data_IF_009199385423
#
_entry.id   IF_009199385423
#
_cell.length_a   1.000
_cell.length_b   1.000
_cell.length_c   1.000
_cell.angle_alpha   90.00
_cell.angle_beta   90.00
_cell.angle_gamma   90.00
#
_symmetry.space_group_name_H-M   'P 1'
#
loop_
_entity.id
_entity.type
_entity.pdbx_description
1 polymer ?
#
# COMPACT_ATOMS: atom_id res chain seq x y z
N UNK A 1 15.06 26.01 3.08
CA UNK A 1 14.58 25.00 2.30
C UNK A 1 15.20 23.60 2.48
N UNK A 2 13.83 22.28 2.37
CA UNK A 2 14.42 21.16 2.67
C UNK A 2 15.03 20.05 1.33
N UNK A 3 15.41 19.14 2.31
CA UNK A 3 15.76 18.14 0.98
C UNK A 3 15.09 16.76 0.91
N UNK A 4 14.56 16.32 0.22
CA UNK A 4 13.44 15.17 0.02
C UNK A 4 14.41 13.98 -0.32
N UNK A 5 14.61 12.99 0.98
CA UNK A 5 15.06 12.12 0.48
C UNK A 5 15.77 10.91 -0.26
N UNK A 6 13.71 10.27 -0.41
CA UNK A 6 13.74 9.64 -1.43
C UNK A 6 14.21 10.20 -2.93
N UNK A 7 13.29 11.07 -3.17
CA UNK A 7 13.77 12.26 -4.34
C UNK A 7 14.98 12.43 -5.00
N UNK A 8 15.66 12.43 -3.76
CA UNK A 8 16.88 13.19 -4.18
C UNK A 8 17.06 14.68 -4.49
N UNK A 9 16.32 15.43 -4.25
CA UNK A 9 15.93 16.32 -4.76
C UNK A 9 15.83 17.85 -3.57
N UNK A 10 15.90 18.97 -4.02
CA UNK A 10 15.80 19.75 -3.25
C UNK A 10 13.93 20.01 -3.00
N UNK A 11 13.56 20.67 -2.00
CA UNK A 11 11.92 20.88 -1.81
C UNK A 11 11.43 22.33 -1.34
N UNK A 12 11.00 23.33 -1.77
CA UNK A 12 10.62 24.30 -1.16
C UNK A 12 9.20 23.86 -1.22
N UNK A 13 8.44 23.95 -0.10
CA UNK A 13 6.89 24.52 0.00
C UNK A 13 7.41 26.55 0.48
N UNK A 14 6.11 26.96 -0.43
CA UNK A 14 5.82 28.13 0.30
C UNK A 14 4.79 28.65 0.39
N UNK A 15 4.25 27.93 1.35
CA UNK A 15 2.95 28.08 2.41
C UNK A 15 2.79 26.60 2.93
N UNK A 16 3.78 26.06 3.72
CA UNK A 16 2.80 25.20 4.66
C UNK A 16 2.09 25.69 5.85
N UNK A 17 0.94 24.91 5.81
CA UNK A 17 -0.41 24.82 6.43
C UNK A 17 -0.17 23.99 7.90
N UNK A 18 -0.06 24.77 8.62
CA UNK A 18 -0.57 24.12 10.25
C UNK A 18 -2.27 23.46 10.40
N UNK A 19 -2.29 22.64 11.13
CA UNK A 19 -3.56 22.28 11.39
C UNK A 19 -3.80 22.46 12.96
N UNK A 20 -4.57 23.53 13.79
CA UNK A 20 -4.55 23.59 14.60
C UNK A 20 -6.08 23.85 14.81
N UNK A 21 -6.81 23.20 15.67
CA UNK A 21 -7.97 23.05 16.09
C UNK A 21 -8.83 22.82 14.66
N UNK A 22 -9.77 23.37 13.83
CA UNK A 22 -10.87 23.81 12.97
C UNK A 22 -10.49 24.79 11.41
N UNK A 23 -9.25 25.40 11.88
CA UNK A 23 -8.94 26.35 10.82
C UNK A 23 -7.52 25.88 10.16
N UNK A 24 -6.84 26.42 9.18
CA UNK A 24 -5.76 26.06 8.38
C UNK A 24 -5.40 27.36 8.43
N UNK A 25 -3.80 27.68 8.77
CA UNK A 25 -3.81 28.41 9.31
C UNK A 25 -2.04 28.45 8.48
N UNK A 26 -1.42 29.49 7.13
CA UNK A 26 0.22 29.56 7.12
C UNK A 26 0.65 29.88 8.01
N UNK A 27 1.95 29.27 8.30
CA UNK A 27 2.59 29.63 9.56
C UNK A 27 3.83 29.45 8.51
N UNK A 28 5.04 30.52 9.25
CA UNK A 28 6.33 30.47 9.33
C UNK A 28 7.27 29.57 10.11
N UNK A 29 6.76 28.85 10.97
CA UNK A 29 7.70 27.83 12.17
C UNK A 29 6.60 26.83 12.66
N UNK A 30 7.76 25.80 13.28
CA UNK A 30 6.71 24.01 13.63
C UNK A 30 7.99 23.96 14.47
N UNK A 31 7.04 23.30 15.94
CA UNK A 31 7.97 22.56 16.34
C UNK A 31 7.60 20.51 16.50
N UNK A 32 8.54 20.14 17.32
CA UNK A 32 8.84 18.69 17.26
C UNK A 32 7.07 18.44 17.67
N UNK A 33 6.48 17.11 17.02
CA UNK A 33 5.22 17.22 17.46
C UNK A 33 4.12 17.90 16.69
N UNK A 34 4.47 18.85 15.95
CA UNK A 34 3.31 19.47 15.14
C UNK A 34 3.05 18.75 13.60
N UNK A 35 1.75 18.49 13.35
CA UNK A 35 1.78 18.19 11.82
C UNK A 35 1.04 19.76 11.05
N UNK A 36 2.15 19.09 9.96
CA UNK A 36 2.14 20.57 9.27
C UNK A 36 1.79 19.75 7.51
N UNK A 37 0.98 20.82 6.56
CA UNK A 37 0.01 20.02 5.73
C UNK A 37 1.11 20.77 4.71
N UNK A 38 1.53 19.88 3.65
CA UNK A 38 2.42 20.40 2.31
C UNK A 38 1.89 19.70 1.23
N UNK A 39 1.58 20.90 0.93
CA UNK A 39 0.82 20.87 -0.80
C UNK A 39 1.78 20.21 -1.65
N UNK A 40 1.57 19.26 -2.31
CA UNK A 40 1.92 17.99 -3.15
C UNK A 40 1.35 17.97 -3.87
N UNK A 41 2.10 17.61 -5.57
CA UNK A 41 1.14 17.49 -7.03
C UNK A 41 1.75 16.28 -7.28
N UNK A 42 1.69 15.19 -6.50
CA UNK A 42 2.17 13.68 -6.36
C UNK A 42 3.50 13.32 -6.58
N UNK A 43 4.68 14.26 -5.93
CA UNK A 43 6.05 14.25 -5.50
C UNK A 43 6.27 13.15 -4.14
N UNK A 44 5.42 12.93 -3.12
CA UNK A 44 5.37 12.24 -1.94
C UNK A 44 4.81 11.23 -2.08
N UNK A 45 5.36 10.22 -1.32
CA UNK A 45 4.42 8.99 -0.28
C UNK A 45 4.61 9.07 0.55
N UNK A 46 3.75 8.30 1.66
CA UNK A 46 3.44 8.07 2.99
C UNK A 46 5.25 7.40 3.59
N UNK A 47 5.66 7.86 4.55
CA UNK A 47 7.59 7.38 4.83
C UNK A 47 8.01 8.36 4.18
N UNK A 48 7.62 9.15 3.32
CA UNK A 48 9.00 9.93 2.95
C UNK A 48 9.45 10.86 4.02
N UNK A 49 10.96 10.94 3.94
CA UNK A 49 11.46 11.81 5.37
C UNK A 49 12.11 13.83 4.37
N UNK A 50 11.41 14.33 4.45
CA UNK A 50 11.99 15.70 4.45
C UNK A 50 13.28 16.19 5.66
N UNK A 51 14.03 16.67 5.27
CA UNK A 51 15.87 17.04 6.05
C UNK A 51 15.94 18.28 5.74
N UNK A 52 16.55 19.00 6.75
CA UNK A 52 18.00 19.77 6.08
C UNK A 52 18.98 19.84 4.90
N UNK A 53 19.38 18.30 5.06
CA UNK A 53 20.13 17.85 4.17
C UNK A 53 20.92 16.19 4.36
N UNK A 54 20.63 16.37 5.74
CA UNK A 54 20.91 14.39 5.85
C UNK A 54 20.10 13.67 5.46
N UNK A 55 21.03 12.36 5.03
CA UNK A 55 20.19 11.39 4.54
C UNK A 55 20.04 10.20 5.55
N UNK A 56 18.68 10.63 5.55
CA UNK A 56 17.95 9.67 6.95
C UNK A 56 16.37 9.03 6.28
N UNK A 57 15.97 8.16 6.88
CA UNK A 57 14.87 7.79 6.57
C UNK A 57 14.50 6.96 7.80
N UNK A 58 13.00 8.06 8.30
CA UNK A 58 12.14 7.58 9.46
C UNK A 58 11.86 5.82 9.33
N UNK A 59 11.72 4.73 10.05
CA UNK A 59 11.51 3.74 10.29
C UNK A 59 9.96 3.50 11.58
N UNK A 60 8.67 2.74 10.77
CA UNK A 60 7.90 2.19 11.84
C UNK A 60 6.29 3.20 10.67
N UNK A 61 6.40 3.56 9.59
CA UNK A 61 5.70 3.42 9.33
C UNK A 61 4.91 2.52 8.61
N UNK A 62 4.32 1.39 8.79
CA UNK A 62 4.29 -0.11 8.22
C UNK A 62 2.79 0.08 7.59
N UNK A 63 3.02 -0.84 6.37
CA UNK A 63 1.03 -0.66 5.62
C UNK A 63 0.57 -1.96 6.51
N UNK A 64 -0.64 -1.18 7.35
CA UNK A 64 -1.60 -2.36 7.64
C UNK A 64 -2.10 -3.59 7.13
N UNK A 65 -2.41 -5.19 7.41
CA UNK A 65 -3.24 -5.47 6.75
C UNK A 65 -4.73 -5.54 6.19
N UNK A 66 -5.16 -5.66 5.38
CA UNK A 66 -6.40 -5.39 5.24
C UNK A 66 -7.07 -5.73 5.11
N UNK A 67 -8.06 -5.78 5.42
CA UNK A 67 -9.56 -6.47 6.24
C UNK A 67 -10.52 -6.70 5.01
N UNK A 68 -11.04 -5.58 3.98
CA UNK A 68 -11.72 -6.15 2.82
C UNK A 68 -10.96 -6.35 1.41
N UNK A 69 -11.10 -7.19 0.79
CA UNK A 69 -10.66 -7.31 -0.49
C UNK A 69 -11.47 -8.06 -1.73
N UNK A 70 -11.28 -6.83 -2.53
CA UNK A 70 -11.86 -6.63 -4.14
C UNK A 70 -10.91 -7.29 -5.07
N UNK A 71 -11.70 -7.72 -6.28
CA UNK A 71 -10.52 -7.76 -7.70
C UNK A 71 -10.98 -6.27 -8.43
N UNK A 72 -10.50 -5.57 -8.73
CA UNK A 72 -11.11 -4.51 -9.36
C UNK A 72 -10.94 -4.35 -10.77
N UNK A 73 -11.94 -3.93 -11.75
CA UNK A 73 -11.61 -4.07 -13.37
C UNK A 73 -11.84 -2.94 -13.61
N UNK A 74 -11.87 -2.58 -15.09
CA UNK A 74 -11.91 -1.13 -15.97
C UNK A 74 -13.65 -1.64 -16.03
N UNK A 75 -14.39 -0.66 -15.67
CA UNK A 75 -15.69 -0.55 -16.35
C UNK A 75 -16.19 -0.22 -18.09
N UNK A 76 -15.19 0.80 -17.99
CA UNK A 76 -15.05 1.62 -19.52
C UNK A 76 -13.99 0.73 -20.51
N UNK A 77 -14.10 -0.31 -21.49
CA UNK A 77 -12.57 -0.93 -21.62
C UNK A 77 -11.69 0.43 -22.89
N UNK A 78 -13.00 1.71 -23.20
CA UNK A 78 -11.84 2.60 -23.67
C UNK A 78 -11.07 3.25 -22.79
N UNK A 79 -11.35 3.61 -21.36
CA UNK A 79 -11.03 4.01 -20.39
C UNK A 79 -9.57 3.12 -19.35
N UNK A 80 -9.13 2.47 -20.09
CA UNK A 80 -7.74 1.43 -19.22
C UNK A 80 -6.93 2.14 -19.31
N UNK A 81 -6.18 3.14 -19.81
CA UNK A 81 -4.53 3.88 -19.62
C UNK A 81 -5.41 4.41 -18.37
N UNK A 82 -6.17 5.62 -18.62
CA UNK A 82 -6.74 6.32 -16.82
C UNK A 82 -6.86 5.62 -16.06
N UNK A 83 -7.97 4.57 -16.06
CA UNK A 83 -8.23 3.81 -15.16
C UNK A 83 -6.74 2.70 -14.34
N UNK A 84 -5.78 2.22 -14.86
CA UNK A 84 -4.80 2.29 -14.70
C UNK A 84 -3.89 3.23 -14.13
N UNK A 85 -3.54 3.96 -14.57
CA UNK A 85 -2.88 5.13 -13.89
C UNK A 85 -3.48 6.18 -12.75
N UNK A 86 -4.98 5.91 -12.85
CA UNK A 86 -5.54 6.37 -11.29
C UNK A 86 -5.36 5.32 -10.16
N UNK A 87 -5.58 4.22 -10.18
CA UNK A 87 -5.49 3.02 -9.70
C UNK A 87 -3.94 3.39 -9.22
N UNK A 88 -2.75 3.13 -9.59
CA UNK A 88 -1.60 3.26 -10.01
C UNK A 88 -1.30 4.87 -8.46
N UNK A 89 -1.18 5.85 -9.08
CA UNK A 89 -1.75 6.86 -8.45
C UNK A 89 -2.13 6.99 -6.86
N UNK A 90 -3.54 6.78 -6.77
CA UNK A 90 -4.58 6.33 -5.41
C UNK A 90 -3.69 5.36 -4.62
N UNK A 91 -2.88 4.45 -4.67
CA UNK A 91 -2.42 3.27 -4.54
C UNK A 91 -0.92 4.22 -3.47
N UNK A 92 -0.45 4.78 -4.80
CA UNK A 92 0.81 5.37 -4.14
C UNK A 92 0.71 6.36 -2.70
N UNK A 93 -1.03 7.55 -2.91
CA UNK A 93 -1.25 7.85 -1.79
C UNK A 93 -1.64 7.41 -0.40
N UNK A 94 -1.76 6.20 -0.68
CA UNK A 94 -2.12 5.25 0.49
C UNK A 94 -3.95 5.09 0.69
N UNK A 95 -4.74 5.46 -0.24
CA UNK A 95 -5.85 5.67 -0.67
C UNK A 95 -6.39 4.19 -0.35
N UNK A 96 -5.51 3.07 -1.19
CA UNK A 96 -5.87 1.65 -1.10
C UNK A 96 -4.61 0.46 -0.97
N UNK A 97 -4.58 -0.50 -1.15
CA UNK A 97 -3.18 -1.32 -1.56
C UNK A 97 -3.94 -1.95 -2.56
N UNK A 98 -2.70 -1.97 -3.36
CA UNK A 98 -2.95 -2.83 -4.72
C UNK A 98 -1.95 -3.94 -4.44
N UNK A 99 -2.42 -5.39 -5.32
CA UNK A 99 -2.29 -6.38 -5.23
C UNK A 99 -2.38 -6.82 -6.67
N UNK A 100 -1.84 -8.21 -7.04
CA UNK A 100 -1.44 -8.34 -8.58
C UNK A 100 -1.69 -10.26 -7.81
N UNK A 101 -1.94 -10.90 -8.71
CA UNK A 101 -1.98 -12.44 -8.86
C UNK A 101 -0.39 -13.28 -10.21
N UNK A 102 -0.08 -13.67 -8.77
CA UNK A 102 1.45 -14.32 -9.42
C UNK A 102 1.59 -14.54 -10.82
N UNK A 103 0.60 -15.50 -11.42
CA UNK A 103 0.52 -15.66 -12.62
C UNK A 103 -0.37 -14.95 -13.54
N UNK A 104 -1.10 -13.85 -13.20
CA UNK A 104 -2.37 -13.37 -13.81
C UNK A 104 -1.72 -11.82 -13.45
N UNK A 105 -0.82 -10.74 -13.91
CA UNK A 105 -0.33 -9.85 -13.21
C UNK A 105 -1.29 -8.80 -13.84
N UNK A 106 -2.52 -8.88 -14.81
CA UNK A 106 -3.42 -8.28 -15.07
C UNK A 106 -4.24 -7.76 -13.97
N UNK A 107 -4.99 -9.15 -13.57
CA UNK A 107 -5.93 -8.93 -12.13
C UNK A 107 -5.12 -8.20 -11.29
N UNK A 108 -5.78 -6.94 -11.11
CA UNK A 108 -5.49 -6.40 -10.00
C UNK A 108 -6.58 -6.65 -8.84
N UNK A 109 -6.11 -6.94 -7.46
CA UNK A 109 -6.81 -7.19 -6.16
C UNK A 109 -6.82 -5.59 -5.50
N UNK A 110 -7.74 -4.99 -4.83
CA UNK A 110 -7.05 -4.20 -3.64
C UNK A 110 -7.80 -4.83 -2.72
N UNK A 111 -7.08 -4.72 -1.69
CA UNK A 111 -7.24 -4.50 -0.11
C UNK A 111 -7.11 -3.06 0.64
N UNK A 112 -8.32 -3.08 1.33
CA UNK A 112 -8.22 -2.06 2.21
C UNK A 112 -9.04 -2.09 4.10
N UNK A 113 -8.56 -1.43 4.56
CA UNK A 113 -9.07 -1.48 6.03
C UNK A 113 -10.76 -1.19 6.20
N UNK A 114 -11.05 -0.03 5.30
CA UNK A 114 -12.77 0.30 5.77
C UNK A 114 -13.37 0.24 4.38
N UNK A 115 -15.20 -0.01 4.36
CA UNK A 115 -15.50 0.43 3.55
C UNK A 115 -15.85 1.14 2.64
N UNK A 116 -15.40 2.56 3.37
CA UNK A 116 -15.50 4.20 2.67
C UNK A 116 -14.20 4.00 1.90
N UNK A 117 -13.11 3.24 2.46
CA UNK A 117 -11.80 3.31 0.57
C UNK A 117 -12.71 2.96 -0.22
N UNK A 118 -13.37 2.08 -0.54
CA UNK A 118 -13.84 1.32 -1.64
C UNK A 118 -15.20 2.76 -2.64
N UNK A 119 -15.23 3.63 -1.46
CA UNK A 119 -16.34 4.51 -2.27
C UNK A 119 -15.70 5.89 -2.66
N UNK A 120 -14.37 6.06 -1.84
CA UNK A 120 -13.56 7.06 -1.79
C UNK A 120 -12.51 6.61 -3.19
N UNK A 121 -12.43 5.87 -3.38
CA UNK A 121 -11.40 5.18 -4.67
C UNK A 121 -12.38 5.24 -6.52
N UNK A 122 -13.51 4.79 -5.67
CA UNK A 122 -14.24 5.44 -7.14
C UNK A 122 -14.92 6.38 -7.53
N UNK A 123 -15.02 7.25 -6.03
CA UNK A 123 -15.41 8.55 -6.69
C UNK A 123 -14.08 9.53 -7.12
N UNK A 124 -12.81 8.77 -6.74
CA UNK A 124 -11.87 10.14 -7.40
C UNK A 124 -11.36 8.95 -8.87
N UNK A 125 -11.53 8.09 -9.15
CA UNK A 125 -11.02 7.41 -10.28
C UNK A 125 -12.37 8.17 -11.48
N UNK A 126 -13.19 8.01 -10.76
CA UNK A 126 -14.34 9.14 -11.90
C UNK A 126 -14.17 10.81 -12.29
N UNK A 127 -13.57 11.24 -10.91
CA UNK A 127 -13.76 12.47 -11.06
C UNK A 127 -12.17 13.10 -11.48
N UNK A 128 -11.22 12.21 -10.46
CA UNK A 128 -10.33 13.02 -11.31
C UNK A 128 -9.92 12.47 -12.31
N UNK A 129 -9.54 11.14 -13.22
CA UNK A 129 -9.37 10.27 -13.97
C UNK A 129 -10.42 9.98 -15.07
N UNK A 130 -11.78 10.48 -14.48
CA UNK A 130 -12.95 10.39 -16.27
C UNK A 130 -12.71 8.52 -16.41
N UNK A 131 -12.08 7.76 -15.70
CA UNK A 131 -12.33 6.19 -15.58
C UNK A 131 -13.20 5.86 -14.25
N UNK A 132 -13.95 4.27 -14.55
CA UNK A 132 -15.20 4.14 -13.64
C UNK A 132 -14.58 2.31 -13.65
N UNK A 133 -14.92 1.64 -12.55
CA UNK A 133 -14.05 0.70 -12.10
C UNK A 133 -15.69 -0.58 -11.61
N UNK A 134 -15.58 -1.39 -11.78
CA UNK A 134 -16.71 -2.74 -11.31
C UNK A 134 -15.26 -3.53 -9.87
N UNK A 135 -16.34 -3.71 -8.53
CA UNK A 135 -16.24 -5.14 -7.90
C UNK A 135 -16.00 -6.03 -7.76
N UNK A 136 -15.64 -6.60 -7.47
CA UNK A 136 -15.50 -8.71 -7.55
C UNK A 136 -15.82 -8.93 -5.96
N UNK A 137 -16.48 -9.51 -5.03
CA UNK A 137 -15.72 -9.80 -3.66
C UNK A 137 -14.68 -11.07 -4.01
N UNK A 138 -13.76 -10.91 -2.81
CA UNK A 138 -12.67 -11.83 -2.75
C UNK A 138 -13.65 -12.80 -1.06
N UNK A 139 -13.39 -13.79 -1.20
CA UNK A 139 -13.67 -14.82 0.13
C UNK A 139 -12.84 -14.61 1.21
N UNK A 140 -11.79 -13.84 0.86
CA UNK A 140 -10.87 -14.02 2.01
C UNK A 140 -10.58 -13.03 3.10
N UNK A 141 -10.39 -12.96 4.43
CA UNK A 141 -10.64 -12.02 5.30
C UNK A 141 -8.85 -11.70 5.74
N UNK A 142 -8.62 -12.40 5.68
CA UNK A 142 -6.88 -12.20 6.60
C UNK A 142 -6.12 -12.47 5.46
N UNK A 143 -4.65 -11.83 6.07
CA UNK A 143 -3.47 -12.14 5.00
C UNK A 143 -2.14 -11.42 5.70
N UNK A 144 -1.32 -12.33 5.52
CA UNK A 144 -0.34 -12.17 6.04
C UNK A 144 0.98 -12.09 4.76
N UNK A 145 2.01 -11.56 4.83
CA UNK A 145 3.41 -11.39 3.96
C UNK A 145 3.75 -12.94 4.48
N UNK A 146 4.31 -13.62 3.28
CA UNK A 146 4.83 -14.42 3.64
C UNK A 146 6.87 -14.38 3.27
N UNK A 147 7.27 -14.97 4.11
CA UNK A 147 9.14 -15.32 3.98
C UNK A 147 9.41 -16.55 4.34
N UNK A 148 11.06 -16.68 4.22
CA UNK A 148 11.55 -17.70 4.80
C UNK A 148 13.08 -17.48 4.21
N UNK A 149 13.58 -18.11 5.10
CA UNK A 149 15.58 -18.02 4.76
C UNK A 149 15.35 -19.16 3.85
N UNK A 150 14.65 -20.78 3.98
CA UNK A 150 14.58 -21.41 2.60
C UNK A 150 13.85 -21.09 1.75
N UNK A 151 14.51 -20.56 0.45
CA UNK A 151 14.35 -20.11 -1.07
C UNK A 151 13.54 -21.49 -1.46
N UNK A 152 13.82 -22.72 -1.20
CA UNK A 152 13.20 -23.42 -1.79
C UNK A 152 11.83 -23.89 -1.14
N UNK A 153 12.08 -24.24 0.31
CA UNK A 153 10.42 -24.09 0.88
C UNK A 153 9.46 -22.93 0.52
N UNK A 154 10.23 -21.77 0.31
CA UNK A 154 8.88 -20.72 0.01
C UNK A 154 8.38 -20.72 -1.37
N UNK A 155 9.34 -21.08 -2.33
CA UNK A 155 8.95 -21.04 -3.76
C UNK A 155 7.78 -22.43 -3.59
N UNK A 156 8.25 -23.36 -3.01
CA UNK A 156 7.41 -24.85 -3.15
C UNK A 156 5.94 -24.13 -2.33
N UNK A 157 5.94 -23.53 -1.34
CA UNK A 157 4.96 -22.99 -0.74
C UNK A 157 3.89 -22.26 -1.47
N UNK A 158 4.64 -20.88 -2.23
CA UNK A 158 4.02 -20.23 -3.14
C UNK A 158 3.35 -21.12 -4.48
N UNK A 159 3.80 -22.21 -4.67
CA UNK A 159 3.52 -22.71 -6.27
C UNK A 159 2.16 -23.76 -5.64
N UNK A 160 2.70 -24.42 -4.40
CA UNK A 160 1.27 -25.08 -3.81
C UNK A 160 -0.14 -24.32 -3.65
N UNK A 161 0.47 -22.85 -3.12
CA UNK A 161 -0.97 -22.39 -2.73
C UNK A 161 -1.11 -21.34 -3.38
N UNK A 162 -0.88 -21.09 -4.76
CA UNK A 162 -0.40 -19.71 -6.48
C UNK A 162 -2.26 -19.31 -5.86
N UNK A 163 -3.10 -20.10 -5.78
CA UNK A 163 -4.45 -19.43 -5.91
C UNK A 163 -5.02 -18.54 -4.55
N UNK A 164 -4.35 -18.64 -3.29
CA UNK A 164 -4.41 -18.11 -2.33
C UNK A 164 -3.20 -16.59 -2.46
N UNK A 165 -2.45 -17.01 -3.17
CA UNK A 165 -1.26 -16.42 -3.14
C UNK A 165 -1.30 -14.69 -3.94
N UNK A 166 -1.28 -13.33 -3.11
CA UNK A 166 -0.93 -12.12 -3.65
C UNK A 166 0.34 -11.66 -4.00
N UNK A 167 0.65 -10.81 -4.90
CA UNK A 167 2.00 -9.72 -4.31
C UNK A 167 1.92 -8.25 -4.64
N UNK A 168 1.97 -7.93 -3.47
CA UNK A 168 2.13 -6.46 -3.43
C UNK A 168 2.99 -5.23 -4.29
N UNK A 169 3.33 -4.31 -4.55
CA UNK A 169 3.15 -3.33 -5.30
C UNK A 169 4.95 -3.50 -4.98
N UNK A 170 5.82 -3.74 -4.25
CA UNK A 170 7.35 -4.51 -3.69
C UNK A 170 7.60 -5.37 -4.17
N UNK A 171 6.63 -6.19 -4.98
CA UNK A 171 6.80 -7.49 -4.97
C UNK A 171 7.15 -8.94 -4.17
N UNK A 172 6.48 -8.39 -3.05
CA UNK A 172 6.52 -9.32 -1.77
C UNK A 172 5.11 -10.13 -1.92
N UNK A 173 5.19 -11.44 -1.49
CA UNK A 173 3.91 -12.58 -1.32
C UNK A 173 3.24 -12.14 -0.69
N UNK A 174 2.48 -12.80 -0.73
CA UNK A 174 0.77 -12.60 0.60
C UNK A 174 0.14 -13.69 1.09
N UNK A 175 0.01 -14.34 1.70
CA UNK A 175 -0.99 -15.29 2.17
C UNK A 175 -2.20 -14.72 2.21
N UNK A 176 -3.42 -15.27 1.67
CA UNK A 176 -4.09 -15.07 2.07
C UNK A 176 -5.05 -16.72 2.32
N UNK A 177 -5.94 -15.93 3.56
CA UNK A 177 -6.42 -17.08 4.67
C UNK A 177 -8.21 -16.33 4.58
N UNK A 178 -9.49 -17.12 4.73
CA UNK A 178 -10.68 -17.43 5.04
C UNK A 178 -11.02 -17.33 6.21
N UNK A 179 -10.13 -17.39 7.74
CA UNK A 179 -10.10 -17.74 8.97
C UNK A 179 -8.99 -18.05 9.92
N UNK A 180 -8.98 -17.17 10.60
CA UNK A 180 -7.82 -17.99 11.41
C UNK A 180 -6.99 -18.84 12.06
N UNK A 181 -8.16 -20.04 11.98
CA UNK A 181 -7.88 -21.54 12.07
C UNK A 181 -6.80 -21.85 11.08
N UNK A 182 -7.10 -21.45 9.73
CA UNK A 182 -6.34 -21.85 8.60
C UNK A 182 -4.91 -21.39 8.19
N UNK A 183 -4.77 -20.52 8.81
CA UNK A 183 -3.93 -19.33 9.18
C UNK A 183 -2.95 -20.10 9.98
N UNK A 184 -3.36 -20.31 10.96
CA UNK A 184 -2.27 -21.45 12.50
C UNK A 184 -1.93 -22.67 11.71
N UNK A 185 -3.17 -23.19 10.81
CA UNK A 185 -2.46 -24.54 10.31
C UNK A 185 -1.49 -24.40 9.34
N UNK A 186 -1.47 -23.10 8.67
CA UNK A 186 -0.46 -23.31 7.45
C UNK A 186 1.00 -23.00 8.39
N UNK A 187 0.62 -22.18 9.46
CA UNK A 187 2.15 -21.96 9.94
C UNK A 187 2.73 -23.49 10.51
N UNK A 188 1.82 -24.42 10.93
CA UNK A 188 2.19 -25.50 11.82
C UNK A 188 2.27 -26.34 10.35
N UNK A 189 1.93 -26.81 9.46
CA UNK A 189 2.29 -27.41 8.24
C UNK A 189 3.00 -26.98 7.43
N UNK A 190 3.72 -25.43 7.67
CA UNK A 190 5.09 -24.89 7.03
C UNK A 190 5.87 -24.38 7.53
N UNK A 191 6.43 -24.96 8.74
CA UNK A 191 7.90 -24.33 9.90
C UNK A 191 8.92 -23.33 8.88
N UNK A 192 9.09 -23.74 8.10
CA UNK A 192 10.05 -23.00 7.40
C UNK A 192 9.81 -21.33 6.86
N UNK A 193 8.33 -21.28 6.73
CA UNK A 193 7.45 -19.91 6.08
C UNK A 193 7.46 -19.27 7.10
N UNK A 194 7.52 -17.59 7.42
CA UNK A 194 7.09 -17.22 8.37
C UNK A 194 6.11 -16.07 7.75
N UNK A 195 4.84 -15.81 8.62
CA UNK A 195 3.45 -14.92 8.21
C UNK A 195 3.87 -13.90 8.93
N UNK A 196 4.11 -12.72 8.58
CA UNK A 196 3.77 -11.52 9.21
C UNK A 196 2.52 -10.50 9.07
N UNK A 197 1.82 -10.15 10.09
CA UNK A 197 0.91 -8.99 9.72
C UNK A 197 1.17 -8.26 9.02
N UNK A 198 2.40 -7.72 9.56
CA UNK A 198 2.47 -6.02 8.60
C UNK A 198 3.87 -5.98 7.60
N UNK A 199 4.13 -5.07 6.61
CA UNK A 199 4.97 -5.42 5.80
C UNK A 199 6.57 -4.85 6.07
N UNK A 200 6.75 -4.24 7.27
CA UNK A 200 7.94 -4.05 7.65
C UNK A 200 8.63 -4.67 8.23
N UNK A 201 7.97 -6.31 8.80
CA UNK A 201 8.39 -7.31 9.54
C UNK A 201 9.39 -7.80 8.56
N UNK A 202 9.03 -8.03 6.86
CA UNK A 202 9.71 -8.69 5.98
C UNK A 202 11.12 -7.91 5.27
N UNK A 203 11.11 -6.54 5.83
CA UNK A 203 11.86 -5.99 5.11
C UNK A 203 13.33 -5.63 6.39
N UNK A 204 12.64 -5.57 7.62
CA UNK A 204 13.33 -5.87 8.52
C UNK A 204 14.82 -6.98 8.31
N UNK A 205 14.64 -8.02 7.77
CA UNK A 205 15.54 -8.94 7.61
C UNK A 205 16.57 -8.86 6.25
N UNK A 206 16.00 -7.90 5.18
CA UNK A 206 16.46 -7.40 3.74
C UNK A 206 18.33 -6.92 4.27
N UNK A 207 18.11 -6.40 5.24
CA UNK A 207 19.70 -5.94 5.94
C UNK A 207 20.65 -6.81 6.42
#
# INVERSE_FOLDING_TARGET
QYWHVRGGKPFRTANPTAFLAQNRDIIDEAWPGDIVGIHDTGTFKIGDTLTEGEDLHFQGIPSFAPQIFRTISNADPMKAKQFHKGLDQLAEEGVVQVFTKPYHQNVRVIGVVGQLQLEVLQYRLEHEYGASCRYEAIEYTLCNWVASEDKKALQAFLDRYSHKILVDVRNNPIFLAENPWLLNRMKTDNPAVRFYPTSELVDSRAV
#
